data_IF_737008246022
#
_entry.id   IF_737008246022
#
_cell.length_a   1.000
_cell.length_b   1.000
_cell.length_c   1.000
_cell.angle_alpha   90.00
_cell.angle_beta   90.00
_cell.angle_gamma   90.00
#
_symmetry.space_group_name_H-M   'P 1'
#
loop_
_entity.id
_entity.type
_entity.pdbx_description
1 polymer ?
#
# COMPACT_ATOMS: atom_id res chain seq x y z
N UNK A 1 27.23 -32.42 81.25
CA UNK A 1 26.88 -31.29 80.74
C UNK A 1 27.30 -31.45 79.38
N UNK A 2 26.06 -31.83 78.19
CA UNK A 2 25.72 -31.03 77.52
C UNK A 2 26.33 -29.85 76.70
N UNK A 3 26.49 -30.06 75.47
CA UNK A 3 25.81 -29.36 74.26
C UNK A 3 26.70 -29.87 72.92
N UNK A 4 25.83 -30.27 71.89
CA UNK A 4 25.89 -30.05 70.53
C UNK A 4 24.88 -28.72 70.14
N UNK A 5 24.63 -27.84 69.26
CA UNK A 5 24.94 -28.71 67.55
C UNK A 5 26.08 -27.61 66.71
N UNK A 6 26.03 -27.59 65.56
CA UNK A 6 25.08 -28.01 64.77
C UNK A 6 26.15 -28.19 63.38
N UNK A 7 25.08 -29.33 62.56
CA UNK A 7 25.50 -29.80 61.24
C UNK A 7 25.45 -28.58 60.27
N UNK A 8 26.14 -27.59 58.98
CA UNK A 8 25.89 -27.82 57.99
C UNK A 8 26.40 -28.50 57.12
N UNK A 9 25.31 -28.74 56.03
CA UNK A 9 25.88 -29.70 55.05
C UNK A 9 25.63 -28.70 53.55
N UNK A 10 26.89 -28.81 53.12
CA UNK A 10 26.63 -27.52 51.81
C UNK A 10 27.05 -28.48 50.53
N UNK A 11 25.24 -29.13 50.29
CA UNK A 11 25.40 -29.92 49.42
C UNK A 11 25.66 -28.76 47.69
N UNK A 12 26.87 -29.32 47.50
CA UNK A 12 27.01 -28.67 45.82
C UNK A 12 26.10 -29.66 45.16
N UNK A 13 25.20 -28.97 44.51
CA UNK A 13 24.00 -29.90 43.75
C UNK A 13 24.41 -28.78 42.62
N UNK A 14 25.39 -29.20 41.33
CA UNK A 14 25.25 -29.06 39.91
C UNK A 14 24.29 -29.21 39.43
N UNK A 15 22.66 -28.85 39.31
CA UNK A 15 21.92 -28.66 38.36
C UNK A 15 21.24 -27.34 38.84
N UNK A 16 21.47 -26.37 37.61
CA UNK A 16 20.06 -25.69 36.95
C UNK A 16 20.41 -24.73 36.12
N UNK A 17 20.66 -24.81 34.53
CA UNK A 17 20.86 -23.96 34.02
C UNK A 17 20.81 -24.74 32.28
N UNK A 18 19.83 -25.54 31.96
CA UNK A 18 18.91 -25.90 30.69
C UNK A 18 19.10 -23.76 30.09
N UNK A 19 19.96 -23.49 29.25
CA UNK A 19 19.87 -22.01 28.45
C UNK A 19 18.86 -22.57 27.64
N UNK A 20 17.58 -23.19 28.38
CA UNK A 20 16.18 -22.68 27.48
C UNK A 20 16.31 -21.35 26.82
N UNK A 21 16.67 -21.47 25.84
CA UNK A 21 16.46 -20.50 24.48
C UNK A 21 14.87 -20.07 24.74
N UNK A 22 14.70 -19.16 25.92
CA UNK A 22 12.87 -18.89 25.47
C UNK A 22 13.06 -18.32 23.65
N UNK A 23 12.92 -18.83 22.70
CA UNK A 23 12.02 -17.99 21.69
C UNK A 23 10.60 -17.57 22.11
N UNK A 24 11.04 -16.91 22.32
CA UNK A 24 10.29 -15.08 22.63
C UNK A 24 9.23 -15.77 21.42
N UNK A 25 7.42 -16.03 21.49
CA UNK A 25 7.32 -15.08 20.34
C UNK A 25 6.95 -14.72 19.54
N UNK A 26 7.27 -13.59 20.15
CA UNK A 26 7.81 -12.26 19.43
C UNK A 26 9.49 -11.96 18.48
N UNK A 27 10.15 -13.21 18.51
CA UNK A 27 11.03 -13.54 17.71
C UNK A 27 10.97 -14.14 16.48
N UNK A 28 9.87 -14.96 16.05
CA UNK A 28 9.23 -15.49 14.67
C UNK A 28 8.12 -15.66 14.12
N UNK A 29 7.40 -14.28 14.07
CA UNK A 29 6.30 -13.84 13.41
C UNK A 29 7.38 -13.00 12.82
N UNK A 30 7.32 -13.73 11.22
CA UNK A 30 7.60 -12.74 10.21
C UNK A 30 6.40 -11.60 9.77
N UNK A 31 6.32 -10.50 10.13
CA UNK A 31 5.12 -9.70 9.85
C UNK A 31 4.27 -9.81 8.54
N UNK A 32 3.33 -11.25 8.21
CA UNK A 32 2.83 -11.01 7.12
C UNK A 32 1.96 -9.79 7.27
N UNK A 33 1.76 -8.98 6.56
CA UNK A 33 1.26 -8.15 6.14
C UNK A 33 -0.37 -8.60 5.56
N UNK A 34 -1.51 -7.80 6.58
CA UNK A 34 -2.77 -8.50 6.11
C UNK A 34 -3.83 -7.17 5.55
N UNK A 35 -4.46 -7.12 4.85
CA UNK A 35 -5.53 -6.72 4.02
C UNK A 35 -5.60 -5.41 4.50
N UNK A 36 -6.04 -5.03 5.69
CA UNK A 36 -5.83 -3.91 6.57
C UNK A 36 -4.48 -2.62 6.46
N UNK A 37 -3.32 -3.38 6.50
CA UNK A 37 -2.00 -2.99 6.47
C UNK A 37 -1.90 -2.22 4.63
N UNK A 38 -2.08 -3.38 4.77
CA UNK A 38 -2.00 -2.98 2.87
C UNK A 38 -2.72 -2.18 2.24
N UNK A 39 -4.38 -1.95 2.67
CA UNK A 39 -4.87 -0.80 2.76
C UNK A 39 -4.84 0.82 3.32
N UNK A 40 -3.99 0.65 4.07
CA UNK A 40 -3.48 1.75 4.70
C UNK A 40 -1.90 2.22 4.20
N UNK A 41 -1.26 1.62 3.68
CA UNK A 41 0.02 1.68 2.91
C UNK A 41 -0.06 2.34 1.51
N UNK A 42 -1.24 1.86 1.14
CA UNK A 42 -1.83 2.45 -0.64
C UNK A 42 -2.38 4.25 0.18
N UNK A 43 -2.89 4.13 1.29
CA UNK A 43 -3.96 5.03 1.34
C UNK A 43 -2.83 6.87 2.26
N UNK A 44 -1.80 6.29 2.58
CA UNK A 44 -1.11 6.83 3.67
C UNK A 44 0.79 6.96 3.12
N UNK A 45 1.27 5.99 2.28
CA UNK A 45 2.51 6.47 1.80
C UNK A 45 3.10 7.18 0.43
N UNK A 46 4.09 7.72 0.25
CA UNK A 46 4.12 8.48 -0.61
C UNK A 46 4.81 7.56 -2.24
N UNK A 47 4.73 8.46 -3.04
CA UNK A 47 5.45 7.55 -4.64
C UNK A 47 6.80 7.39 -4.06
N UNK A 48 7.90 7.89 -3.55
CA UNK A 48 8.83 7.57 -3.14
C UNK A 48 9.21 6.86 -2.63
N UNK A 49 8.28 6.10 -1.90
CA UNK A 49 8.55 4.98 -0.98
C UNK A 49 7.89 3.35 -2.01
N UNK A 50 8.32 3.64 -3.44
CA UNK A 50 8.52 2.73 -4.21
C UNK A 50 8.64 2.75 -5.10
N UNK A 51 9.04 1.27 -5.50
CA UNK A 51 10.32 1.58 -7.23
C UNK A 51 9.82 1.05 -7.72
N UNK A 52 9.15 2.25 -9.17
CA UNK A 52 8.60 2.58 -10.40
C UNK A 52 9.30 1.72 -11.43
N UNK A 53 8.82 0.88 -11.92
CA UNK A 53 8.99 0.42 -13.27
C UNK A 53 8.05 1.12 -14.38
N UNK A 54 7.80 1.79 -14.80
CA UNK A 54 6.58 2.78 -15.83
C UNK A 54 6.84 1.56 -17.19
N UNK A 55 7.91 1.34 -17.30
CA UNK A 55 8.15 0.48 -19.21
C UNK A 55 6.71 -1.02 -18.55
N UNK A 56 6.78 -1.45 -17.28
CA UNK A 56 6.20 -2.29 -17.78
C UNK A 56 4.70 -2.35 -16.27
N UNK A 57 4.65 -1.02 -16.40
CA UNK A 57 3.68 -0.62 -15.11
C UNK A 57 3.46 -1.02 -13.75
N UNK A 58 4.42 -1.38 -13.23
CA UNK A 58 5.05 -2.43 -11.90
C UNK A 58 5.38 -1.18 -10.88
N UNK A 59 4.77 -1.63 -9.82
CA UNK A 59 4.86 -0.70 -8.72
C UNK A 59 5.29 -1.51 -7.46
N UNK A 60 6.21 -1.77 -6.70
CA UNK A 60 6.60 -2.82 -6.06
C UNK A 60 7.05 -1.39 -4.40
N UNK A 61 6.40 -2.49 -4.02
CA UNK A 61 6.72 -1.23 -2.17
C UNK A 61 8.54 -1.14 -1.78
N UNK A 62 9.03 -0.21 -1.04
CA UNK A 62 10.51 -0.72 -0.82
C UNK A 62 10.85 -1.54 0.34
N UNK A 63 9.96 -1.29 1.54
CA UNK A 63 9.54 -1.94 2.50
C UNK A 63 9.34 -3.52 2.69
N UNK A 64 8.45 -3.81 1.38
CA UNK A 64 8.22 -5.24 1.44
C UNK A 64 7.86 -5.46 0.15
N UNK A 65 9.03 -5.78 -0.84
CA UNK A 65 8.58 -6.32 -2.38
C UNK A 65 7.78 -7.23 -2.85
N UNK A 66 7.22 -8.20 -1.49
CA UNK A 66 6.04 -8.77 -1.54
C UNK A 66 4.33 -7.65 -1.95
N UNK A 67 4.47 -6.71 -1.80
CA UNK A 67 3.30 -5.68 -1.96
C UNK A 67 3.85 -5.20 -3.27
N UNK A 68 2.64 -5.26 -4.21
CA UNK A 68 3.25 -4.57 -5.40
C UNK A 68 2.04 -4.30 -5.97
N UNK A 69 1.82 -3.31 -7.07
CA UNK A 69 1.00 -3.16 -7.94
C UNK A 69 1.14 -3.40 -9.74
N UNK A 70 0.01 -3.53 -10.20
CA UNK A 70 0.02 -3.59 -11.19
C UNK A 70 -0.75 -2.98 -11.85
N UNK A 71 0.00 -1.93 -13.31
CA UNK A 71 -1.18 -1.10 -14.30
C UNK A 71 -1.29 -2.58 -15.08
N UNK A 72 -2.40 -1.85 -15.46
CA UNK A 72 -3.66 -2.87 -16.71
C UNK A 72 -2.55 -2.63 -18.67
N UNK A 73 -2.19 -3.74 -19.47
CA UNK A 73 -1.40 -3.41 -20.78
C UNK A 73 -2.51 -1.74 -21.32
N UNK A 74 -1.78 -1.46 -22.02
CA UNK A 74 -2.35 -0.09 -22.62
C UNK A 74 -3.77 -0.91 -23.83
N UNK A 75 -3.29 -2.01 -24.49
CA UNK A 75 -4.46 -2.20 -25.15
C UNK A 75 -5.68 -2.90 -24.36
N UNK A 76 -6.31 -3.23 -22.73
CA UNK A 76 -6.90 -3.06 -22.05
C UNK A 76 -7.35 -1.68 -21.84
N UNK A 77 -7.12 -0.59 -21.76
CA UNK A 77 -7.60 0.64 -21.73
C UNK A 77 -8.67 0.93 -22.50
N UNK A 78 -10.13 1.42 -21.24
CA UNK A 78 -10.92 1.92 -21.80
C UNK A 78 -11.46 3.28 -22.11
N UNK A 79 -11.91 3.63 -23.23
CA UNK A 79 -12.37 5.16 -23.70
C UNK A 79 -13.27 5.99 -22.38
N UNK A 80 -12.80 6.54 -22.08
CA UNK A 80 -13.70 7.57 -20.80
C UNK A 80 -13.86 8.73 -21.08
N UNK A 81 -14.96 9.13 -21.48
CA UNK A 81 -15.75 10.31 -22.29
C UNK A 81 -16.92 11.27 -21.27
N UNK A 82 -16.55 11.24 -19.65
CA UNK A 82 -17.18 11.87 -19.04
C UNK A 82 -16.72 13.30 -18.56
N UNK A 83 -17.64 14.49 -18.61
CA UNK A 83 -17.74 15.92 -19.03
C UNK A 83 -16.53 16.53 -17.68
N UNK A 84 -15.89 15.71 -16.56
CA UNK A 84 -14.83 16.06 -15.82
C UNK A 84 -13.37 15.42 -16.45
N UNK A 85 -13.33 14.83 -16.95
CA UNK A 85 -12.70 13.78 -17.55
C UNK A 85 -12.15 14.29 -19.33
N UNK A 86 -12.81 14.95 -20.01
CA UNK A 86 -12.31 15.39 -21.21
C UNK A 86 -12.45 16.89 -21.04
N UNK A 87 -12.46 18.21 -20.28
CA UNK A 87 -12.77 18.94 -20.55
C UNK A 87 -11.10 19.92 -20.17
N UNK A 88 -10.32 18.89 -20.38
CA UNK A 88 -8.87 19.42 -21.13
C UNK A 88 -8.35 19.64 -21.91
N UNK A 89 -6.89 20.39 -22.39
CA UNK A 89 -6.64 21.10 -23.62
C UNK A 89 -6.55 19.78 -24.40
N UNK A 90 -6.56 18.78 -24.34
CA UNK A 90 -6.36 17.06 -24.67
C UNK A 90 -7.71 16.80 -24.06
N UNK A 91 -8.71 16.29 -25.27
CA UNK A 91 -10.14 15.61 -24.68
C UNK A 91 -9.77 14.30 -24.36
N UNK A 92 -8.55 13.49 -24.86
CA UNK A 92 -8.75 12.05 -25.11
C UNK A 92 -8.35 11.58 -23.05
N UNK A 93 -9.48 10.70 -22.77
CA UNK A 93 -9.31 9.95 -21.29
C UNK A 93 -9.80 8.60 -21.37
N UNK A 94 -8.85 8.20 -20.79
CA UNK A 94 -9.38 5.84 -20.56
C UNK A 94 -9.43 6.40 -19.34
N UNK A 95 -10.02 5.19 -19.16
CA UNK A 95 -10.21 4.56 -17.69
C UNK A 95 -8.91 3.55 -17.86
N UNK A 96 -8.32 2.97 -16.65
CA UNK A 96 -6.88 2.05 -16.51
C UNK A 96 -7.38 1.43 -15.07
N UNK A 97 -7.33 0.10 -15.03
CA UNK A 97 -7.15 -0.98 -14.10
C UNK A 97 -5.58 -0.96 -13.68
N UNK A 98 -5.70 -1.11 -11.99
CA UNK A 98 -4.71 -1.21 -11.42
C UNK A 98 -4.39 -2.38 -10.45
N UNK A 99 -4.33 -3.18 -10.26
CA UNK A 99 -4.51 -4.37 -9.30
C UNK A 99 -3.67 -4.88 -8.26
N UNK A 100 -3.78 -4.49 -6.93
CA UNK A 100 -2.68 -4.56 -6.07
C UNK A 100 -2.67 -5.91 -5.63
N UNK A 101 -1.56 -6.59 -5.51
CA UNK A 101 -0.96 -7.61 -4.71
C UNK A 101 0.07 -7.92 -3.44
N UNK A 102 -0.64 -8.98 -2.96
CA UNK A 102 0.61 -8.95 -1.78
C UNK A 102 1.08 -10.93 -2.11
N UNK A 103 2.54 -11.07 -2.85
CA UNK A 103 2.98 -12.04 -2.70
C UNK A 103 2.50 -12.79 -4.05
N UNK A 104 1.79 -13.66 -4.17
CA UNK A 104 0.82 -14.20 -5.42
C UNK A 104 -0.48 -14.04 -4.84
N UNK A 105 -0.69 -13.10 -3.98
CA UNK A 105 -2.24 -13.03 -3.44
C UNK A 105 -2.91 -12.17 -4.04
N UNK A 106 -4.01 -11.95 -4.72
CA UNK A 106 -4.89 -10.65 -4.99
C UNK A 106 -5.66 -9.82 -3.56
N UNK A 107 -5.47 -8.62 -3.76
CA UNK A 107 -5.21 -8.21 -2.63
C UNK A 107 -6.83 -6.77 -3.06
N UNK A 108 -6.34 -6.34 -3.94
CA UNK A 108 -7.52 -5.06 -4.67
C UNK A 108 -7.48 -4.65 -5.61
N UNK A 109 -8.50 -4.69 -6.48
CA UNK A 109 -8.70 -4.00 -7.42
C UNK A 109 -9.04 -2.07 -7.70
N UNK A 110 -8.54 -1.43 -8.43
CA UNK A 110 -8.77 0.21 -8.24
C UNK A 110 -8.52 0.82 -10.09
N UNK A 111 -9.99 1.29 -9.91
CA UNK A 111 -10.02 2.02 -11.48
C UNK A 111 -9.86 3.43 -11.48
N UNK A 112 -8.64 3.57 -12.08
CA UNK A 112 -8.23 5.40 -12.03
C UNK A 112 -8.42 5.95 -13.73
N UNK A 113 -8.63 7.22 -14.21
CA UNK A 113 -9.07 7.82 -15.05
C UNK A 113 -7.55 8.79 -15.29
N UNK A 114 -6.94 7.87 -16.69
CA UNK A 114 -6.09 8.90 -17.30
C UNK A 114 -6.77 9.77 -17.91
N UNK A 115 -6.50 11.21 -17.86
CA UNK A 115 -6.71 12.68 -18.31
C UNK A 115 -5.80 13.36 -19.27
N UNK A 116 -6.20 13.97 -20.28
CA UNK A 116 -5.51 15.24 -20.81
C UNK A 116 -4.19 14.61 -21.46
N UNK A 117 -4.67 13.27 -22.23
CA UNK A 117 -3.76 13.07 -23.31
C UNK A 117 -2.34 12.15 -22.03
N UNK A 118 -3.14 11.21 -20.94
CA UNK A 118 -1.88 10.35 -20.15
C UNK A 118 -1.31 11.44 -19.55
N UNK A 119 -1.23 12.97 -19.55
CA UNK A 119 -0.59 13.69 -18.42
C UNK A 119 -1.11 13.51 -16.73
N UNK A 120 -2.28 12.95 -16.06
CA UNK A 120 -2.52 13.08 -15.55
C UNK A 120 -3.30 11.13 -14.88
N UNK A 121 -3.11 10.98 -14.00
CA UNK A 121 -3.76 9.87 -13.65
C UNK A 121 -4.70 10.14 -12.20
N UNK A 122 -5.97 10.24 -12.58
CA UNK A 122 -6.99 10.85 -11.10
C UNK A 122 -8.11 9.65 -10.59
N UNK A 123 -8.33 9.71 -9.56
CA UNK A 123 -9.08 8.36 -9.03
C UNK A 123 -11.05 8.80 -9.79
N UNK A 124 -11.40 7.96 -9.42
CA UNK A 124 -12.82 7.85 -9.99
C UNK A 124 -13.89 8.47 -9.13
N UNK A 125 -14.68 9.25 -9.83
CA UNK A 125 -15.68 9.91 -8.39
C UNK A 125 -16.65 8.72 -8.04
N UNK A 126 -17.29 8.83 -7.18
CA UNK A 126 -18.33 8.62 -6.79
C UNK A 126 -19.23 8.22 -7.58
N UNK A 127 -19.33 8.90 -8.30
CA UNK A 127 -20.46 8.67 -9.76
C UNK A 127 -20.53 9.85 -10.78
N UNK A 128 -21.17 9.90 -12.24
CA UNK A 128 -20.91 11.00 -12.85
C UNK A 128 -21.59 12.65 -12.40
N UNK A 129 -22.53 12.64 -11.51
CA UNK A 129 -23.30 13.22 -10.53
C UNK A 129 -22.36 14.07 -9.47
N UNK A 130 -22.15 13.16 -8.79
CA UNK A 130 -21.31 13.32 -7.16
C UNK A 130 -19.66 13.11 -7.65
N UNK A 131 -18.95 14.20 -8.09
CA UNK A 131 -17.55 14.46 -8.02
C UNK A 131 -16.97 14.38 -6.81
N UNK A 132 -17.31 13.41 -5.97
CA UNK A 132 -16.06 13.37 -4.88
C UNK A 132 -15.29 12.49 -4.79
N UNK A 133 -14.14 12.56 -4.11
CA UNK A 133 -13.23 11.37 -4.56
C UNK A 133 -12.88 11.16 -2.81
N UNK A 134 -12.08 10.12 -2.39
CA UNK A 134 -11.90 10.14 -1.13
C UNK A 134 -9.97 10.00 -0.98
N UNK A 135 -9.72 10.71 0.01
CA UNK A 135 -8.63 10.87 0.31
C UNK A 135 -7.42 9.92 0.53
N UNK A 136 -7.91 8.77 0.38
CA UNK A 136 -7.04 7.28 0.02
C UNK A 136 -7.25 6.90 -1.37
N UNK A 137 -8.01 7.15 -2.42
CA UNK A 137 -7.93 7.05 -3.77
C UNK A 137 -7.32 8.41 -4.41
N UNK A 138 -7.11 9.40 -3.63
CA UNK A 138 -6.24 10.21 -4.23
C UNK A 138 -4.72 9.83 -3.88
N UNK A 139 -4.58 9.50 -3.21
CA UNK A 139 -3.20 8.85 -2.68
C UNK A 139 -3.19 7.66 -3.60
N UNK A 140 -3.56 6.66 -3.70
CA UNK A 140 -3.55 5.90 -4.53
C UNK A 140 -2.71 6.66 -5.65
N UNK A 141 -3.85 7.49 -6.59
CA UNK A 141 -3.48 7.76 -7.80
C UNK A 141 -1.90 8.36 -7.73
N UNK A 142 -1.73 9.53 -6.63
CA UNK A 142 -0.47 9.82 -6.45
C UNK A 142 0.67 8.89 -6.80
N UNK A 143 0.83 7.36 -6.03
CA UNK A 143 1.41 6.72 -6.26
C UNK A 143 2.04 5.90 -7.70
N UNK A 144 0.74 5.84 -8.42
CA UNK A 144 0.86 5.48 -9.45
C UNK A 144 0.82 6.49 -10.65
N UNK A 145 0.90 7.36 -10.41
CA UNK A 145 1.24 8.79 -11.47
C UNK A 145 2.73 8.86 -11.44
N UNK A 146 3.27 8.81 -12.89
CA UNK A 146 4.73 9.22 -13.12
C UNK A 146 4.22 10.83 -13.08
N UNK A 147 4.70 11.70 -11.78
CA UNK A 147 4.80 13.06 -11.69
C UNK A 147 3.81 13.62 -10.91
N UNK A 148 4.27 14.72 -10.35
CA UNK A 148 3.48 15.82 -9.12
C UNK A 148 1.93 16.63 -10.19
N UNK A 149 1.27 15.70 -10.48
CA UNK A 149 0.05 16.40 -10.85
C UNK A 149 -0.92 16.20 -11.12
N UNK A 150 -1.47 15.09 -9.74
CA UNK A 150 -2.61 14.53 -9.33
C UNK A 150 -3.49 15.85 -9.16
N UNK A 151 -3.16 16.62 -8.40
CA UNK A 151 -3.97 17.58 -7.40
C UNK A 151 -4.45 19.08 -7.97
N UNK A 152 -3.04 19.24 -9.34
CA UNK A 152 -3.81 20.26 -10.33
C UNK A 152 -4.70 19.83 -11.06
N UNK A 153 -4.68 18.12 -11.39
CA UNK A 153 -5.94 17.97 -12.31
C UNK A 153 -7.37 17.65 -11.30
N UNK A 154 -7.41 17.15 -9.99
CA UNK A 154 -8.21 17.32 -9.51
C UNK A 154 -9.35 18.46 -9.49
N UNK A 155 -8.07 19.79 -9.12
CA UNK A 155 -8.95 20.75 -9.11
C UNK A 155 -9.32 21.33 -10.60
N UNK A 156 -8.36 21.29 -11.55
CA UNK A 156 -8.72 21.36 -13.11
C UNK A 156 -10.16 20.38 -13.65
N UNK A 157 -10.42 19.34 -13.01
CA UNK A 157 -11.87 18.47 -12.90
C UNK A 157 -12.71 18.86 -12.55
N UNK A 158 -12.74 19.63 -10.91
CA UNK A 158 -13.59 19.86 -10.58
C UNK A 158 -13.70 19.32 -9.11
N UNK A 159 -13.13 17.80 -9.13
CA UNK A 159 -13.00 16.61 -8.23
C UNK A 159 -12.88 17.43 -7.08
N UNK A 160 -13.98 16.84 -5.62
CA UNK A 160 -13.81 17.38 -4.32
C UNK A 160 -13.29 16.24 -3.50
N UNK A 161 -12.54 16.73 -2.69
CA UNK A 161 -12.00 15.52 -2.11
C UNK A 161 -12.37 15.20 -0.51
N UNK A 162 -12.66 14.03 -0.36
CA UNK A 162 -13.25 13.98 0.69
C UNK A 162 -12.31 12.75 1.99
N UNK A 163 -12.69 13.56 3.52
CA UNK A 163 -11.74 12.20 4.05
C UNK A 163 -12.15 10.95 3.78
#
# INVERSE_FOLDING_TARGET
MVNQPSVDKGSDNTHVGDVVCFLSTHCLMELFMNADEVTRILAQSSQNDWIVDDETGAFTYKNDLALHIKRADYDDYNSFNEPWAVRHPDSNACSVEYTVHYGSSFVDRKTLVSVDGHRATLPMPASATDLNVSSADVNFAKIVNIGDRVDEYIQRSGLTIKP
#
